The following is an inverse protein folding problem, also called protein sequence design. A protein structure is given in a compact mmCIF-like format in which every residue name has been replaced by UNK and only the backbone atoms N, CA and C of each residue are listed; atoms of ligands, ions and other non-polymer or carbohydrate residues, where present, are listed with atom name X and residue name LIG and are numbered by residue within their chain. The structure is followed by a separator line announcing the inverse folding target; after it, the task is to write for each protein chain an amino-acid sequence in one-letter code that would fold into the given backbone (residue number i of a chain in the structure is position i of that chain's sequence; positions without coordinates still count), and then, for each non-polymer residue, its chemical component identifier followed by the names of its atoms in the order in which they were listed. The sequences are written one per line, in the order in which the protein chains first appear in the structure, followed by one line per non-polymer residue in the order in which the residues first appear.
data_IF_404931497716
#
_entry.id   IF_404931497716
#
_cell.length_a   1.000
_cell.length_b   1.000
_cell.length_c   1.000
_cell.angle_alpha   90.00
_cell.angle_beta   90.00
_cell.angle_gamma   90.00
#
_symmetry.space_group_name_H-M   'P 1'
#
loop_
_entity.id
_entity.type
_entity.pdbx_description
1 polymer ?
#
# COMPACT_ATOMS: atom_id res chain seq x y z
N UNK A 1 -8.82 17.92 -14.34
CA UNK A 1 -8.02 17.36 -12.92
C UNK A 1 -8.11 16.41 -12.48
N UNK A 2 -9.24 16.21 -12.28
CA UNK A 2 -9.57 14.80 -11.32
C UNK A 2 -9.72 13.64 -12.03
N UNK A 3 -9.58 13.36 -13.61
CA UNK A 3 -9.46 12.75 -14.13
C UNK A 3 -7.98 11.75 -13.86
N UNK A 4 -7.14 12.41 -13.44
CA UNK A 4 -5.51 11.77 -13.13
C UNK A 4 -5.92 10.89 -12.03
N UNK A 5 -5.94 11.67 -10.89
CA UNK A 5 -6.49 11.49 -9.68
C UNK A 5 -6.69 9.97 -9.73
N UNK A 6 -7.93 10.27 -10.28
CA UNK A 6 -9.05 8.70 -10.35
C UNK A 6 -8.37 7.70 -11.22
N UNK A 7 -7.72 8.18 -12.22
CA UNK A 7 -6.71 7.05 -12.81
C UNK A 7 -5.12 6.59 -11.73
N UNK A 8 -4.75 7.52 -10.91
CA UNK A 8 -3.70 6.82 -9.75
C UNK A 8 -4.47 6.51 -8.71
N UNK A 9 -5.87 6.68 -8.25
CA UNK A 9 -6.50 5.74 -7.57
C UNK A 9 -6.46 4.24 -8.02
N UNK A 10 -7.18 4.03 -8.88
CA UNK A 10 -7.19 3.06 -9.74
C UNK A 10 -5.62 2.25 -9.71
N UNK A 11 -4.43 2.98 -10.41
CA UNK A 11 -3.28 2.19 -10.45
C UNK A 11 -3.09 2.01 -9.50
N UNK A 12 -2.73 2.70 -7.98
CA UNK A 12 -2.67 1.95 -6.87
C UNK A 12 -3.83 1.10 -5.64
N UNK A 13 -5.03 0.98 -6.58
CA UNK A 13 -5.84 -0.43 -6.26
C UNK A 13 -5.17 -1.48 -7.04
N UNK A 14 -4.71 -1.34 -7.87
CA UNK A 14 -4.41 -2.35 -8.95
C UNK A 14 -3.26 -3.35 -8.58
N UNK A 15 -2.07 -2.04 -8.40
CA UNK A 15 -1.20 -2.48 -7.78
C UNK A 15 -0.77 -3.48 -6.92
N UNK A 16 -1.99 -3.24 -5.68
CA UNK A 16 -2.04 -4.16 -4.92
C UNK A 16 -3.11 -5.58 -4.72
N UNK A 17 -3.38 -5.70 -6.23
CA UNK A 17 -3.90 -7.06 -6.35
C UNK A 17 -5.64 -6.66 -5.78
N UNK A 18 -6.00 -5.81 -5.58
CA UNK A 18 -7.07 -5.81 -4.92
C UNK A 18 -8.48 -5.47 -6.01
N UNK A 19 -9.64 -6.18 -5.74
CA UNK A 19 -10.54 -5.80 -6.00
C UNK A 19 -11.31 -4.26 -5.86
N UNK A 20 -12.55 -3.73 -6.96
CA UNK A 20 -13.07 -2.57 -6.54
C UNK A 20 -13.55 -2.78 -4.34
N UNK A 21 -14.34 -3.63 -4.34
CA UNK A 21 -15.13 -4.18 -2.91
C UNK A 21 -14.00 -3.72 -1.99
N UNK A 22 -12.87 -4.85 -1.84
CA UNK A 22 -11.77 -5.08 -0.99
C UNK A 22 -10.99 -3.62 -0.92
N UNK A 23 -10.88 -2.61 -2.13
CA UNK A 23 -10.11 -1.11 -1.95
C UNK A 23 -11.63 0.01 -1.15
N UNK A 24 -12.61 -0.37 -1.84
CA UNK A 24 -14.12 0.31 -0.98
C UNK A 24 -13.91 0.21 0.41
N UNK A 25 -13.52 -1.15 1.08
CA UNK A 25 -13.68 -1.50 2.27
C UNK A 25 -12.34 -0.44 2.88
N UNK A 26 -11.07 -0.52 2.63
CA UNK A 26 -9.76 0.23 3.03
C UNK A 26 -10.37 1.92 3.50
N UNK A 27 -11.19 2.49 2.51
CA UNK A 27 -11.62 3.39 2.36
C UNK A 27 -13.16 3.27 3.44
N UNK A 28 -13.75 2.50 3.96
CA UNK A 28 -14.86 2.54 4.34
C UNK A 28 -16.14 3.01 3.73
N UNK A 29 -15.82 3.04 2.47
CA UNK A 29 -16.94 3.65 1.72
C UNK A 29 -17.81 2.13 0.63
N UNK A 30 -18.66 2.40 0.23
CA UNK A 30 -19.16 1.10 -0.60
C UNK A 30 -18.72 0.46 -2.01
N UNK A 31 -18.61 -0.27 -2.39
CA UNK A 31 -17.95 -0.43 -3.35
C UNK A 31 -18.46 0.17 -4.98
N UNK A 32 -20.14 0.99 -5.01
CA UNK A 32 -20.15 2.10 -6.08
C UNK A 32 -19.31 3.15 -5.77
N UNK A 33 -19.29 3.93 -4.69
CA UNK A 33 -18.70 5.12 -4.47
C UNK A 33 -17.25 4.46 -4.79
N UNK A 34 -16.10 3.57 -4.35
CA UNK A 34 -15.32 3.12 -5.10
C UNK A 34 -15.33 3.21 -6.96
N UNK A 35 -16.09 2.98 -7.71
CA UNK A 35 -16.19 3.03 -8.42
C UNK A 35 -16.71 4.40 -9.27
N UNK A 36 -17.48 5.01 -8.62
CA UNK A 36 -17.29 6.91 -8.67
C UNK A 36 -15.98 7.74 -8.75
N UNK A 37 -15.57 7.18 -8.09
CA UNK A 37 -14.44 7.57 -7.44
C UNK A 37 -12.79 7.53 -8.58
N UNK A 38 -13.25 5.86 -9.10
CA UNK A 38 -12.18 5.68 -10.17
C UNK A 38 -12.84 6.12 -11.53
N UNK A 39 -13.62 6.61 -12.21
CA UNK A 39 -14.58 7.21 -13.02
C UNK A 39 -14.36 8.83 -13.32
N UNK A 40 -13.58 9.41 -12.12
CA UNK A 40 -13.66 10.78 -11.68
C UNK A 40 -15.34 11.16 -11.87
N UNK A 41 -16.37 10.72 -11.50
CA UNK A 41 -17.98 11.23 -11.29
C UNK A 41 -17.67 11.89 -10.45
N UNK A 42 -17.28 11.15 -9.37
CA UNK A 42 -16.84 12.29 -7.88
C UNK A 42 -15.60 11.87 -7.13
N UNK A 43 -15.23 13.38 -6.65
CA UNK A 43 -13.64 13.26 -5.91
C UNK A 43 -14.38 12.81 -4.32
N UNK A 44 -12.92 11.79 -4.34
CA UNK A 44 -13.01 10.85 -2.91
C UNK A 44 -12.58 12.44 -1.91
N UNK A 45 -13.32 12.09 -0.63
CA UNK A 45 -12.97 12.89 0.49
C UNK A 45 -12.00 12.60 1.15
N UNK A 46 -11.56 13.54 2.11
CA UNK A 46 -10.38 13.74 3.03
C UNK A 46 -9.79 12.17 4.11
N UNK A 47 -11.66 12.03 4.74
CA UNK A 47 -11.54 10.94 5.55
C UNK A 47 -11.19 9.72 4.70
N UNK A 48 -11.76 9.73 3.12
CA UNK A 48 -11.33 8.55 2.30
C UNK A 48 -9.94 8.23 2.32
N UNK A 49 -9.27 9.54 1.78
CA UNK A 49 -7.83 8.97 1.77
C UNK A 49 -7.29 9.20 3.27
N UNK A 50 -7.82 9.31 4.40
CA UNK A 50 -6.62 8.97 5.67
C UNK A 50 -7.32 7.56 6.23
N UNK A 51 -8.16 7.11 5.99
CA UNK A 51 -8.48 5.60 6.47
C UNK A 51 -7.54 4.99 5.33
N UNK A 52 -7.38 5.13 3.55
CA UNK A 52 -6.44 4.51 2.74
C UNK A 52 -4.74 4.76 3.47
N UNK A 53 -4.69 5.97 4.32
CA UNK A 53 -3.42 5.81 4.13
C UNK A 53 -3.25 5.02 5.55
N UNK A 54 -4.17 4.87 6.48
CA UNK A 54 -4.07 4.12 7.34
C UNK A 54 -3.69 2.59 7.18
N UNK A 55 -4.23 2.54 5.96
CA UNK A 55 -4.03 0.60 5.57
C UNK A 55 -2.50 0.53 4.76
N UNK A 56 -1.82 1.58 4.45
CA UNK A 56 -0.80 1.96 3.93
C UNK A 56 -0.65 2.34 2.67
N UNK A 57 -1.34 2.57 2.09
CA UNK A 57 -1.36 3.45 1.07
C UNK A 57 -0.99 4.88 0.63
N UNK A 58 -0.48 4.82 -0.29
CA UNK A 58 0.21 5.95 -0.09
C UNK A 58 -1.26 7.08 -1.22
N UNK A 59 -1.84 7.84 0.14
CA UNK A 59 -2.55 9.07 -0.39
C UNK A 59 -1.89 10.26 -0.84
N UNK A 60 -0.71 10.54 -0.57
CA UNK A 60 0.18 11.71 -1.09
C UNK A 60 0.27 11.43 -2.77
N UNK A 61 0.70 10.25 -2.89
CA UNK A 61 0.62 10.03 -4.10
C UNK A 61 -0.37 9.89 -5.23
N UNK A 62 -1.70 9.60 -4.31
CA UNK A 62 -2.84 9.75 -4.81
C UNK A 62 -3.08 10.95 -4.99
N UNK A 63 -2.80 11.80 -4.48
CA UNK A 63 -3.57 13.59 -4.61
C UNK A 63 -2.65 14.05 -5.23
N UNK A 64 -1.03 14.10 -5.40
CA UNK A 64 -0.03 14.79 -6.00
C UNK A 64 0.47 14.07 -7.00
N UNK A 65 -0.13 13.14 -7.64
CA UNK A 65 1.16 12.33 -8.68
C UNK A 65 2.61 12.27 -8.32
N UNK A 66 3.14 12.79 -7.64
CA UNK A 66 4.45 12.84 -7.01
C UNK A 66 4.59 11.61 -6.03
N UNK A 67 5.29 10.25 -6.74
CA UNK A 67 6.02 9.53 -5.73
C UNK A 67 7.06 10.32 -4.67
N UNK A 68 6.96 10.13 -3.66
CA UNK A 68 7.92 10.56 -2.25
C UNK A 68 9.49 9.63 -2.88
N UNK A 69 10.11 10.20 -4.17
CA UNK A 69 11.33 9.21 -3.66
C UNK A 69 12.16 9.57 -2.63
N UNK A 70 12.02 8.93 -1.48
CA UNK A 70 13.08 8.72 -0.78
C UNK A 70 14.36 9.13 -1.21
N UNK A 71 14.53 10.07 -1.17
CA UNK A 71 16.16 11.22 -1.22
C UNK A 71 17.23 10.05 -0.53
N UNK A 72 17.46 8.30 -0.57
CA UNK A 72 18.15 7.83 -0.06
C UNK A 72 19.76 7.82 -0.26
N UNK A 73 20.71 8.92 0.45
CA UNK A 73 22.04 8.81 0.13
C UNK A 73 22.50 7.79 1.13
N UNK A 74 23.84 7.71 0.50
CA UNK A 74 25.12 7.13 0.92
C UNK A 74 24.37 5.15 1.23
N UNK A 75 25.04 4.90 1.86
CA UNK A 75 24.76 3.15 2.20
C UNK A 75 23.25 2.67 2.23
N UNK A 76 22.81 3.26 2.79
CA UNK A 76 21.04 2.93 2.61
C UNK A 76 20.67 2.82 0.78
N UNK A 77 21.08 4.03 -0.10
CA UNK A 77 20.87 3.71 -0.96
C UNK A 77 21.39 2.68 -2.19
N UNK A 78 22.69 2.33 -1.68
CA UNK A 78 23.26 1.32 -2.04
C UNK A 78 22.49 -0.19 -1.75
N UNK A 79 22.16 -0.49 -0.42
CA UNK A 79 21.21 -1.00 0.38
C UNK A 79 20.00 -1.62 -0.31
N UNK A 80 19.33 -0.47 -0.48
CA UNK A 80 17.93 -0.42 -1.65
C UNK A 80 18.34 -0.57 -2.89
N UNK A 81 19.16 -0.51 -3.85
CA UNK A 81 19.60 -1.10 -4.76
C UNK A 81 19.95 -2.66 -4.67
N UNK A 82 20.69 -3.04 -3.81
CA UNK A 82 20.78 -4.37 -3.81
C UNK A 82 19.41 -5.24 -2.93
N UNK A 83 19.13 -4.49 -2.49
CA UNK A 83 17.56 -5.23 -1.70
C UNK A 83 16.62 -5.57 -2.95
N UNK A 84 16.60 -4.86 -3.78
CA UNK A 84 15.90 -4.91 -4.86
C UNK A 84 16.32 -6.08 -5.95
N UNK A 85 17.25 -6.47 -6.27
CA UNK A 85 18.01 -7.70 -6.61
C UNK A 85 17.55 -9.08 -5.58
N UNK A 86 17.18 -8.89 -4.64
CA UNK A 86 17.32 -10.45 -4.08
C UNK A 86 15.69 -10.60 -4.01
N UNK A 87 15.82 -12.31 -4.35
CA UNK A 87 14.69 -12.85 -4.11
C UNK A 87 13.97 -13.27 -2.91
N UNK A 88 12.89 -13.77 -2.81
CA UNK A 88 11.78 -13.57 -1.54
C UNK A 88 13.08 -14.19 -0.15
N UNK A 89 13.38 -15.63 -0.55
CA UNK A 89 14.20 -16.11 0.81
C UNK A 89 15.22 -14.69 1.02
N UNK A 90 16.21 -14.60 0.36
CA UNK A 90 17.38 -13.89 0.51
C UNK A 90 16.72 -12.69 1.09
N UNK A 91 15.65 -12.29 1.20
CA UNK A 91 15.18 -10.60 1.77
C UNK A 91 14.57 -11.16 2.79
N UNK A 92 14.21 -12.54 3.13
CA UNK A 92 13.51 -12.41 4.48
C UNK A 92 14.81 -13.09 5.24
N UNK A 93 15.82 -13.38 5.29
CA UNK A 93 17.35 -13.82 5.31
C UNK A 93 17.84 -12.08 6.15
N UNK A 94 17.78 -11.79 5.31
CA UNK A 94 18.65 -10.27 5.23
C UNK A 94 17.72 -9.32 5.87
N UNK A 95 16.37 -9.66 6.51
CA UNK A 95 15.51 -8.91 7.30
C UNK A 95 15.83 -9.31 8.64
N UNK A 96 16.04 -10.42 8.97
CA UNK A 96 16.17 -11.00 10.08
C UNK A 96 17.39 -10.89 10.61
N UNK A 97 18.79 -10.75 9.78
CA UNK A 97 19.85 -10.40 10.34
C UNK A 97 19.90 -8.89 10.71
N UNK A 98 19.43 -7.78 9.96
CA UNK A 98 19.22 -6.61 10.08
C UNK A 98 18.13 -6.16 11.35
N UNK A 99 17.43 -7.31 11.90
CA UNK A 99 16.49 -6.79 12.86
C UNK A 99 17.36 -7.41 14.43
N UNK A 100 18.17 -8.67 13.79
CA UNK A 100 18.74 -8.80 15.02
C UNK A 100 20.34 -7.78 15.28
N UNK A 101 20.76 -7.58 14.22
CA UNK A 101 21.45 -6.09 14.80
C UNK A 101 21.41 -5.28 15.49
N UNK A 102 19.54 -4.75 15.23
CA UNK A 102 19.35 -3.15 15.93
C UNK A 102 18.97 -3.47 17.02
N UNK A 103 18.64 -4.96 17.33
CA UNK A 103 18.64 -4.92 18.72
C UNK A 103 16.44 -5.41 18.83
N UNK A 104 16.41 -5.64 17.31
CA UNK A 104 14.41 -5.81 17.49
C UNK A 104 14.17 -7.08 17.20
N UNK A 105 13.48 -7.82 18.72
CA UNK A 105 13.53 -8.59 18.64
C UNK A 105 11.90 -9.23 18.69
N UNK A 106 11.32 -8.34 17.31
CA UNK A 106 10.11 -7.80 16.61
C UNK A 106 10.02 -9.16 15.86
N UNK A 107 8.52 -10.55 16.60
CA UNK A 107 8.15 -11.67 15.69
C UNK A 107 7.47 -11.13 14.61
N UNK A 108 7.55 -11.60 13.59
CA UNK A 108 7.28 -11.23 12.22
C UNK A 108 5.76 -11.24 12.23
N UNK A 109 4.89 -10.12 12.08
CA UNK A 109 3.30 -10.24 12.07
C UNK A 109 2.88 -10.37 10.57
N UNK A 110 2.90 -11.93 10.57
CA UNK A 110 1.82 -12.21 9.89
C UNK A 110 0.27 -11.90 9.78
N UNK A 111 -0.19 -11.02 9.13
CA UNK A 111 -1.25 -11.13 9.61
C UNK A 111 -2.55 -12.55 9.10
N UNK A 112 -2.46 -12.95 10.34
CA UNK A 112 -3.91 -13.65 9.93
C UNK A 112 -4.68 -13.59 9.24
N UNK A 113 -4.65 -14.40 8.12
CA UNK A 113 -6.17 -14.34 7.23
C UNK A 113 -7.03 -15.01 7.77
N UNK A 114 -7.75 -14.31 8.41
CA UNK A 114 -9.12 -14.74 8.96
C UNK A 114 -10.48 -14.92 7.96
N UNK A 115 -9.70 -16.20 7.79
CA UNK A 115 -11.06 -16.86 6.90
C UNK A 115 -12.32 -16.80 7.48
N UNK A 116 -13.50 -15.66 7.35
CA UNK A 116 -14.49 -15.54 7.71
C UNK A 116 -15.44 -17.33 6.96
N UNK A 117 -15.67 -18.00 8.55
CA UNK A 117 -16.69 -19.33 8.48
C UNK A 117 -17.81 -18.60 7.62
N UNK A 118 -17.78 -20.13 6.83
CA UNK A 118 -18.99 -20.28 6.05
C UNK A 118 -19.84 -21.09 6.56
N UNK A 119 -21.03 -20.21 7.09
CA UNK A 119 -22.33 -20.65 7.69
C UNK A 119 -23.29 -20.94 6.76
N UNK A 120 -24.11 -22.17 6.86
CA UNK A 120 -24.91 -22.99 5.60
C UNK A 120 -25.85 -22.32 5.62
#
# INVERSE_FOLDING_TARGET
MDGELAARLRRTRELRGLNQAEFAALGGVSRNTQYTYEQATRSPDSAYLQRLAVNGVDAAYILTGVRQELAVEGWAAELLDLATRLDQPARDALLLLVRRMAGDTHKPSHPAVDQPAVQR
#
